data_IF_492644699429
#
_entry.id   IF_492644699429
#
_cell.length_a   1.000
_cell.length_b   1.000
_cell.length_c   1.000
_cell.angle_alpha   90.00
_cell.angle_beta   90.00
_cell.angle_gamma   90.00
#
_symmetry.space_group_name_H-M   'P 1'
#
loop_
_entity.id
_entity.type
_entity.pdbx_description
1 polymer ?
#
# COMPACT_ATOMS: atom_id res chain seq x y z
N UNK A 1 13.26 -9.12 43.71
CA UNK A 1 12.65 -8.57 42.52
C UNK A 1 11.46 -9.21 42.52
N UNK A 2 10.49 -9.01 42.48
CA UNK A 2 9.10 -9.58 42.36
C UNK A 2 9.06 -10.08 40.91
N UNK A 3 8.15 -10.69 40.89
CA UNK A 3 7.31 -11.52 39.51
C UNK A 3 6.63 -10.06 38.86
N UNK A 4 5.54 -9.56 39.46
CA UNK A 4 5.15 -8.51 39.03
C UNK A 4 6.09 -7.47 38.25
N UNK A 5 7.49 -6.88 38.79
CA UNK A 5 8.02 -6.04 38.66
C UNK A 5 9.15 -6.43 37.32
N UNK A 6 9.26 -8.17 37.25
CA UNK A 6 10.15 -8.64 35.40
C UNK A 6 9.10 -8.32 34.67
N UNK A 7 8.03 -8.80 34.97
CA UNK A 7 6.73 -8.39 33.96
C UNK A 7 6.75 -6.94 33.51
N UNK A 8 6.50 -6.24 34.28
CA UNK A 8 6.32 -4.41 34.00
C UNK A 8 8.15 -3.92 33.43
N UNK A 9 9.07 -4.54 33.91
CA UNK A 9 10.55 -4.41 32.44
C UNK A 9 10.16 -4.73 31.76
N UNK A 10 9.72 -6.05 31.71
CA UNK A 10 10.18 -6.89 29.99
C UNK A 10 8.66 -5.82 29.10
N UNK A 11 7.72 -5.73 29.58
CA UNK A 11 7.03 -5.08 28.75
C UNK A 11 7.24 -3.69 28.40
N UNK A 12 7.87 -2.81 29.35
CA UNK A 12 8.68 -1.44 29.18
C UNK A 12 9.71 -1.63 27.96
N UNK A 13 10.98 -3.05 28.12
CA UNK A 13 11.84 -3.13 27.30
C UNK A 13 10.63 -3.13 25.90
N UNK A 14 10.01 -4.27 26.08
CA UNK A 14 9.16 -4.63 24.77
C UNK A 14 8.18 -3.40 23.75
N UNK A 15 7.98 -2.19 24.50
CA UNK A 15 7.65 -1.68 23.89
C UNK A 15 8.64 -0.20 23.47
N UNK A 16 9.73 -0.16 24.03
CA UNK A 16 10.46 0.73 23.56
C UNK A 16 11.39 -0.15 22.27
N UNK A 17 11.30 -1.12 21.89
CA UNK A 17 12.02 -2.05 21.19
C UNK A 17 10.84 -2.62 20.10
N UNK A 18 10.00 -2.73 20.23
CA UNK A 18 8.44 -2.68 19.47
C UNK A 18 8.60 -3.03 17.81
N UNK A 19 9.28 -2.04 17.15
CA UNK A 19 9.10 -1.50 15.85
C UNK A 19 10.45 -3.42 15.75
N UNK A 20 11.49 -3.75 16.62
CA UNK A 20 12.64 -4.54 16.13
C UNK A 20 12.27 -5.76 15.98
N UNK A 21 11.40 -5.84 17.44
CA UNK A 21 10.09 -7.03 17.34
C UNK A 21 9.35 -7.81 16.35
N UNK A 22 9.18 -6.23 15.97
CA UNK A 22 7.87 -6.69 14.50
C UNK A 22 8.72 -6.79 13.42
N UNK A 23 9.97 -6.22 13.19
CA UNK A 23 10.87 -6.66 11.98
C UNK A 23 11.00 -8.22 11.61
N UNK A 24 11.53 -8.18 13.42
CA UNK A 24 12.18 -9.91 13.14
C UNK A 24 11.18 -11.12 13.21
N UNK A 25 9.62 -11.00 13.63
CA UNK A 25 8.61 -11.32 13.30
C UNK A 25 8.39 -11.55 11.73
N UNK A 26 8.48 -10.52 11.29
CA UNK A 26 8.02 -10.44 9.71
C UNK A 26 8.95 -10.65 9.06
N UNK A 27 10.10 -11.30 9.37
CA UNK A 27 11.14 -11.59 8.55
C UNK A 27 10.83 -13.39 8.62
N UNK A 28 10.63 -13.72 9.60
CA UNK A 28 10.76 -15.28 9.92
C UNK A 28 9.62 -15.66 9.50
N UNK A 29 8.28 -14.98 9.18
CA UNK A 29 7.26 -15.29 8.83
C UNK A 29 7.53 -15.19 6.97
N UNK A 30 8.09 -14.08 6.72
CA UNK A 30 8.33 -14.50 4.98
C UNK A 30 9.29 -15.53 4.76
N UNK A 31 10.43 -15.74 5.10
CA UNK A 31 10.71 -16.97 5.22
C UNK A 31 10.36 -18.15 5.36
N UNK A 32 9.24 -18.53 6.52
CA UNK A 32 8.38 -19.59 6.47
C UNK A 32 7.52 -19.77 5.51
N UNK A 33 6.44 -18.72 4.63
CA UNK A 33 6.18 -18.34 3.67
C UNK A 33 6.50 -18.45 2.31
N UNK A 34 7.87 -18.25 2.04
CA UNK A 34 8.61 -18.85 0.66
C UNK A 34 9.28 -20.42 1.12
N UNK A 35 9.24 -21.01 2.44
CA UNK A 35 9.83 -22.19 2.61
C UNK A 35 8.62 -23.06 2.01
N UNK A 36 7.59 -22.81 2.43
CA UNK A 36 6.21 -23.35 2.05
C UNK A 36 5.49 -22.79 0.57
N UNK A 37 6.12 -22.14 -0.31
CA UNK A 37 6.06 -22.06 -1.51
C UNK A 37 6.58 -22.85 -2.00
N UNK A 38 8.28 -23.19 -1.64
CA UNK A 38 8.84 -24.27 -2.72
C UNK A 38 8.57 -25.58 -1.65
N UNK A 39 7.54 -25.88 -0.91
CA UNK A 39 7.20 -27.25 -0.59
C UNK A 39 5.75 -27.39 -1.48
N UNK A 40 5.42 -26.54 -2.37
CA UNK A 40 4.09 -26.41 -2.87
C UNK A 40 2.86 -26.28 -2.15
N UNK A 41 2.58 -25.68 -0.91
CA UNK A 41 1.78 -25.56 -0.35
C UNK A 41 0.79 -24.04 -0.26
N UNK A 42 1.93 -23.29 -0.76
CA UNK A 42 1.72 -21.87 -0.95
C UNK A 42 1.61 -21.34 -2.38
N UNK A 43 0.42 -20.89 -3.08
CA UNK A 43 0.82 -20.45 -4.58
C UNK A 43 1.89 -18.97 -4.38
N UNK A 44 2.55 -18.82 -5.75
CA UNK A 44 3.40 -17.73 -5.44
C UNK A 44 3.07 -16.86 -5.07
N UNK A 45 1.21 -16.13 -6.01
CA UNK A 45 1.00 -14.63 -4.84
C UNK A 45 0.89 -14.73 -4.23
N UNK A 46 0.37 -15.73 -3.17
CA UNK A 46 -0.08 -15.90 -1.66
C UNK A 46 1.66 -15.60 -1.24
N UNK A 47 2.66 -15.38 -1.47
CA UNK A 47 4.04 -15.31 -0.57
C UNK A 47 4.13 -13.83 -1.23
N UNK A 48 4.12 -13.44 -2.69
CA UNK A 48 4.56 -12.70 -3.02
C UNK A 48 3.95 -11.17 -2.12
N UNK A 49 2.37 -11.11 -2.22
CA UNK A 49 1.42 -9.76 -1.73
C UNK A 49 2.10 -9.88 -0.39
N UNK A 50 2.29 -10.35 0.67
CA UNK A 50 2.80 -10.58 1.92
C UNK A 50 4.14 -9.70 1.87
N UNK A 51 4.87 -10.74 1.07
CA UNK A 51 6.14 -9.82 0.98
C UNK A 51 6.76 -8.10 0.82
N UNK A 52 5.46 -7.94 -0.11
CA UNK A 52 5.56 -6.15 -0.46
C UNK A 52 4.71 -5.40 -0.25
N UNK A 53 3.35 -5.86 0.88
CA UNK A 53 2.77 -5.44 1.16
C UNK A 53 2.60 -4.84 3.00
N UNK A 54 3.43 -5.74 3.57
CA UNK A 54 3.51 -6.15 5.14
C UNK A 54 4.19 -5.09 5.43
N UNK A 55 5.56 -4.78 4.62
CA UNK A 55 6.58 -3.87 5.30
C UNK A 55 6.19 -2.32 4.29
N UNK A 56 5.02 -2.03 3.67
CA UNK A 56 4.84 -0.84 3.63
C UNK A 56 3.33 -0.61 4.12
N UNK A 57 2.68 -1.59 4.95
CA UNK A 57 1.92 -0.86 6.16
C UNK A 57 2.13 -0.86 7.50
N UNK A 58 3.55 -1.33 7.54
CA UNK A 58 4.10 -1.19 8.86
C UNK A 58 5.07 -0.09 8.71
N UNK A 59 5.92 0.43 7.42
CA UNK A 59 6.27 1.96 7.20
C UNK A 59 5.06 2.32 7.41
N UNK A 60 4.22 2.60 6.84
CA UNK A 60 2.93 3.36 6.80
C UNK A 60 2.66 3.47 8.02
N UNK A 61 2.15 2.29 9.03
CA UNK A 61 1.37 2.83 10.46
C UNK A 61 3.03 3.13 11.63
N UNK A 62 4.04 2.87 10.96
CA UNK A 62 4.92 3.67 12.11
C UNK A 62 5.12 5.26 11.93
N UNK A 63 5.44 5.60 10.45
CA UNK A 63 5.75 7.20 10.09
C UNK A 63 4.16 7.57 10.47
N UNK A 64 2.80 6.98 10.46
CA UNK A 64 1.87 7.48 10.60
C UNK A 64 1.64 8.06 12.13
N UNK A 65 2.23 6.99 13.46
CA UNK A 65 2.17 7.27 14.71
C UNK A 65 2.68 8.86 14.79
N UNK A 66 3.97 9.24 14.24
CA UNK A 66 5.37 9.90 14.05
C UNK A 66 4.28 11.52 13.42
N UNK A 67 2.95 11.43 12.76
CA UNK A 67 2.90 12.57 11.67
C UNK A 67 1.49 13.24 12.82
N UNK A 68 1.66 14.61 12.27
CA UNK A 68 0.37 15.13 12.70
C UNK A 68 -0.35 15.04 12.14
N UNK A 69 -1.34 15.17 13.29
CA UNK A 69 -2.86 14.70 12.31
C UNK A 69 -3.57 15.41 11.18
N UNK A 70 -2.88 16.64 10.59
CA UNK A 70 -3.17 17.65 9.74
C UNK A 70 -2.29 16.54 8.59
N UNK A 71 -1.70 15.99 8.51
CA UNK A 71 -0.46 15.12 7.54
C UNK A 71 -0.98 13.94 7.38
N UNK A 72 -1.84 13.34 8.17
CA UNK A 72 -2.72 11.86 8.17
C UNK A 72 -3.67 12.04 7.79
N UNK A 73 -4.52 13.15 8.16
CA UNK A 73 -5.82 13.87 7.22
C UNK A 73 -5.68 14.21 5.46
N UNK A 74 -4.16 14.65 5.32
CA UNK A 74 -4.05 14.95 3.90
C UNK A 74 -3.50 13.77 3.44
N UNK A 75 -3.23 12.45 3.74
CA UNK A 75 -2.54 11.59 3.13
C UNK A 75 -3.79 10.81 2.83
N UNK A 76 -5.06 10.72 3.64
CA UNK A 76 -6.59 10.18 3.66
C UNK A 76 -6.96 10.72 2.83
N UNK A 77 -6.99 12.01 2.76
CA UNK A 77 -7.74 12.69 1.70
C UNK A 77 -7.03 12.86 0.03
N UNK A 78 -5.85 12.45 0.55
CA UNK A 78 -4.93 11.98 -1.15
C UNK A 78 -4.92 10.66 -1.60
N UNK A 79 -5.20 9.48 -0.67
CA UNK A 79 -5.38 8.19 -1.01
C UNK A 79 -6.17 8.24 -1.16
N UNK A 80 -7.88 8.09 -0.13
CA UNK A 80 -8.81 8.28 -0.41
C UNK A 80 -9.08 8.76 -1.73
N UNK A 81 -9.58 10.03 -2.31
CA UNK A 81 -9.80 10.88 -3.78
C UNK A 81 -8.80 9.95 -4.45
N UNK A 82 -7.39 9.47 -3.81
CA UNK A 82 -6.98 8.97 -5.61
C UNK A 82 -7.79 7.81 -5.98
N UNK A 83 -7.87 6.94 -5.19
CA UNK A 83 -8.76 5.73 -5.28
C UNK A 83 -10.32 6.51 -6.19
N UNK A 84 -10.98 7.24 -5.23
CA UNK A 84 -11.85 7.18 -6.00
C UNK A 84 -12.06 7.87 -7.28
N UNK A 85 -11.20 8.31 -7.36
CA UNK A 85 -11.03 9.35 -8.82
C UNK A 85 -10.24 8.83 -9.72
N UNK A 86 -9.34 7.91 -9.28
CA UNK A 86 -8.59 7.35 -9.98
C UNK A 86 -9.14 6.18 -10.96
N UNK A 87 -9.88 5.25 -10.54
CA UNK A 87 -10.89 4.39 -10.85
C UNK A 87 -11.68 5.28 -12.10
N UNK A 88 -12.33 5.83 -12.16
CA UNK A 88 -13.20 6.62 -12.91
C UNK A 88 -12.46 7.28 -13.98
N UNK A 89 -10.74 7.89 -13.80
CA UNK A 89 -10.26 8.37 -14.87
C UNK A 89 -9.55 7.35 -15.52
N UNK A 90 -9.35 6.07 -14.76
CA UNK A 90 -8.77 5.29 -15.38
C UNK A 90 -9.30 4.54 -16.37
N UNK A 91 -10.99 3.86 -15.76
CA UNK A 91 -11.48 3.50 -17.10
C UNK A 91 -12.07 4.16 -17.99
N UNK A 92 -12.37 5.40 -18.14
CA UNK A 92 -12.83 6.54 -19.09
C UNK A 92 -11.38 6.59 -20.23
N UNK A 93 -10.30 6.58 -19.74
CA UNK A 93 -9.02 7.06 -20.53
C UNK A 93 -8.61 5.54 -21.29
N UNK A 94 -8.77 3.94 -20.39
CA UNK A 94 -8.39 2.42 -21.16
C UNK A 94 -9.56 2.31 -21.79
N UNK A 95 -10.94 3.07 -21.53
CA UNK A 95 -11.47 2.66 -22.54
C UNK A 95 -11.54 3.38 -24.16
N UNK A 96 -11.60 4.52 -23.72
CA UNK A 96 -11.41 5.25 -25.00
C UNK A 96 -9.80 5.46 -25.39
N UNK A 97 -8.63 5.06 -24.98
CA UNK A 97 -7.33 4.97 -25.57
C UNK A 97 -7.01 3.24 -26.14
N UNK A 98 -7.39 2.49 -25.43
CA UNK A 98 -7.37 1.30 -25.60
C UNK A 98 -8.33 0.07 -26.02
N UNK A 99 -9.35 0.42 -24.97
CA UNK A 99 -10.21 -0.52 -25.37
C UNK A 99 -10.92 -0.46 -26.74
N UNK A 100 -11.31 0.35 -27.58
CA UNK A 100 -12.18 0.66 -28.42
C UNK A 100 -11.30 0.86 -29.58
N UNK A 101 -10.01 1.31 -29.79
CA UNK A 101 -9.05 1.63 -31.12
C UNK A 101 -8.37 0.24 -31.55
N UNK A 102 -8.09 -0.58 -29.91
CA UNK A 102 -7.47 -1.87 -29.97
C UNK A 102 -8.30 -3.28 -30.04
N UNK A 103 -9.85 -3.09 -30.26
CA UNK A 103 -10.65 -3.82 -30.60
C UNK A 103 -10.26 -4.82 -31.23
N UNK A 104 -9.47 -4.16 -32.72
CA UNK A 104 -9.15 -4.98 -33.93
C UNK A 104 -7.99 -5.88 -33.97
N UNK A 105 -7.39 -5.64 -32.92
CA UNK A 105 -5.87 -6.02 -32.67
C UNK A 105 -5.80 -7.13 -31.19
N UNK A 106 -7.30 -7.54 -30.85
CA UNK A 106 -7.39 -8.35 -29.98
C UNK A 106 -6.22 -9.60 -29.60
N UNK A 107 -5.86 -10.31 -31.06
CA UNK A 107 -5.16 -11.46 -30.54
C UNK A 107 -3.61 -11.34 -30.83
N UNK A 108 -2.91 -10.24 -31.50
CA UNK A 108 -1.82 -10.31 -31.79
C UNK A 108 -0.58 -9.57 -30.74
N UNK A 109 -1.47 -9.17 -29.67
CA UNK A 109 -0.31 -8.37 -28.67
C UNK A 109 -0.54 -8.39 -26.86
N UNK A 110 -0.75 -9.50 -26.59
CA UNK A 110 -0.81 -9.55 -25.20
C UNK A 110 -0.30 -8.94 -24.02
N UNK A 111 1.11 -9.28 -24.13
CA UNK A 111 1.78 -8.56 -23.26
C UNK A 111 2.30 -7.12 -23.24
N UNK A 112 2.57 -6.43 -24.71
CA UNK A 112 2.09 -5.21 -24.42
C UNK A 112 0.62 -4.73 -24.19
N UNK A 113 -0.32 -4.93 -24.60
CA UNK A 113 -1.55 -4.81 -23.59
C UNK A 113 -2.07 -4.96 -22.37
N UNK A 114 -1.19 -5.64 -21.87
CA UNK A 114 -0.99 -5.88 -20.30
C UNK A 114 -0.37 -4.77 -19.86
N UNK A 115 1.10 -4.08 -20.11
CA UNK A 115 1.61 -3.18 -20.02
C UNK A 115 1.36 -1.83 -20.42
N UNK A 116 0.41 -1.57 -21.51
CA UNK A 116 -0.01 -0.32 -21.92
C UNK A 116 -1.28 -0.31 -20.37
N UNK A 117 -2.00 -1.17 -20.14
CA UNK A 117 -3.05 -1.68 -19.41
C UNK A 117 -2.47 -1.11 -17.48
N UNK A 118 -1.11 -1.65 -17.39
CA UNK A 118 -0.94 -1.33 -15.96
C UNK A 118 -0.41 0.09 -16.09
N UNK A 119 0.57 0.64 -16.83
CA UNK A 119 0.68 1.85 -17.25
C UNK A 119 -0.58 3.09 -17.15
N UNK A 120 -1.11 2.56 -18.11
CA UNK A 120 -2.25 3.92 -18.22
C UNK A 120 -3.23 3.31 -16.69
N UNK A 121 -2.87 2.62 -15.90
CA UNK A 121 -3.86 2.46 -14.10
C UNK A 121 -3.02 3.21 -13.42
N UNK A 122 -1.03 3.14 -13.10
CA UNK A 122 -0.07 3.97 -12.37
C UNK A 122 -0.24 5.66 -12.90
N UNK A 123 -0.61 6.07 -14.33
CA UNK A 123 -0.65 7.06 -14.06
C UNK A 123 -1.80 8.00 -14.08
N UNK A 124 -2.93 7.17 -14.18
CA UNK A 124 -4.05 7.86 -13.96
C UNK A 124 -4.11 7.75 -12.53
N UNK A 125 -4.18 6.97 -11.58
CA UNK A 125 -4.07 6.90 -9.97
C UNK A 125 -3.13 7.52 -9.31
N UNK A 126 -2.08 7.89 -9.90
CA UNK A 126 -0.97 8.94 -9.95
C UNK A 126 -0.82 10.03 -9.99
N UNK A 127 -2.11 10.24 -11.21
CA UNK A 127 -2.62 11.82 -11.61
C UNK A 127 -3.73 12.22 -10.88
N UNK A 128 -4.45 11.18 -10.47
CA UNK A 128 -5.72 11.91 -9.46
C UNK A 128 -5.18 11.88 -8.17
N UNK A 129 -3.89 11.20 -7.13
CA UNK A 129 -3.20 11.66 -6.40
C UNK A 129 -2.81 12.81 -6.43
N UNK A 130 -2.23 13.38 -7.42
CA UNK A 130 -1.42 14.72 -8.05
C UNK A 130 -2.36 15.89 -7.84
N UNK A 131 -3.43 15.71 -8.45
CA UNK A 131 -4.94 16.61 -8.19
C UNK A 131 -5.63 16.91 -6.92
N UNK A 132 -5.50 16.20 -6.30
CA UNK A 132 -6.11 15.84 -5.20
C UNK A 132 -4.79 16.62 -4.25
N UNK A 133 -4.00 15.66 -4.26
CA UNK A 133 -2.43 16.62 -2.98
C UNK A 133 -2.41 17.92 -3.45
N UNK A 134 -3.07 18.66 -4.33
CA UNK A 134 -2.87 20.19 -4.92
C UNK A 134 -4.20 20.58 -4.17
N UNK A 135 -5.31 19.98 -4.38
CA UNK A 135 -6.69 20.58 -3.84
C UNK A 135 -6.73 20.52 -2.20
N UNK A 136 -5.85 19.03 -1.69
CA UNK A 136 -5.25 19.32 -0.31
C UNK A 136 -5.04 20.39 0.18
N UNK A 137 -3.71 20.65 -0.45
CA UNK A 137 -3.00 22.23 0.34
C UNK A 137 -3.88 23.16 0.27
N UNK A 138 -4.59 23.47 -0.76
CA UNK A 138 -6.19 24.63 -0.19
C UNK A 138 -6.70 24.87 0.28
N UNK A 139 -6.85 23.21 1.16
CA UNK A 139 -7.76 23.12 2.57
C UNK A 139 -7.16 23.39 3.04
N UNK A 140 -7.77 24.30 4.24
CA UNK A 140 -7.49 24.40 6.16
C UNK A 140 -7.82 23.09 6.13
N UNK A 141 -7.09 22.08 6.39
CA UNK A 141 -6.65 20.71 7.35
C UNK A 141 -7.61 21.18 8.29
N UNK A 142 -8.03 21.70 8.87
CA UNK A 142 -8.25 21.76 10.57
C UNK A 142 -9.00 20.76 11.01
N UNK A 143 -8.70 20.25 12.60
CA UNK A 143 -9.13 19.18 12.91
C UNK A 143 -10.49 18.83 12.77
N UNK A 144 -11.18 17.95 11.85
CA UNK A 144 -12.60 17.26 12.25
C UNK A 144 -12.29 17.30 13.96
N UNK A 145 -13.23 18.08 14.23
CA UNK A 145 -13.40 17.85 15.72
C UNK A 145 -15.05 17.63 16.09
#
# INVERSE_FOLDING_TARGET
MNVKEKIKIFWKKFTENWLWVTIGVYIGTILMGWIEYFRGFLPLIGVLLPTFLIPLLLFGIYYIRKLNIRTINRLIWTIGGASAMGFPIWLFVNYILFVVPWAPFREYHGILRTVIFILSALLSYGGAAYILDKLGKKRDFRRFM
#
